data_IF_945334417188
#
_entry.id   IF_945334417188
#
_cell.length_a   1.000
_cell.length_b   1.000
_cell.length_c   1.000
_cell.angle_alpha   90.00
_cell.angle_beta   90.00
_cell.angle_gamma   90.00
#
_symmetry.space_group_name_H-M   'P 1'
#
loop_
_entity.id
_entity.type
_entity.pdbx_description
1 polymer ?
#
# COMPACT_ATOMS: atom_id res chain seq x y z
N UNK A 1 -8.82 -9.13 12.69
CA UNK A 1 -10.03 -8.41 12.37
C UNK A 1 -10.84 -8.65 13.24
N UNK A 2 -11.25 -9.95 13.97
CA UNK A 2 -12.39 -10.02 14.72
C UNK A 2 -12.58 -9.02 16.24
N UNK A 3 -11.18 -8.35 16.29
CA UNK A 3 -10.95 -7.18 17.11
C UNK A 3 -11.52 -5.79 16.54
N UNK A 4 -11.33 -6.17 15.26
CA UNK A 4 -11.84 -4.91 14.79
C UNK A 4 -12.97 -4.53 14.08
N UNK A 5 -13.79 -5.88 13.82
CA UNK A 5 -15.11 -6.31 13.44
C UNK A 5 -16.35 -5.73 14.30
N UNK A 6 -16.18 -5.78 15.87
CA UNK A 6 -17.16 -6.34 16.92
C UNK A 6 -16.77 -6.22 18.04
N UNK A 7 -16.01 -5.44 18.47
CA UNK A 7 -15.62 -4.43 20.04
C UNK A 7 -15.73 -2.90 19.98
N UNK A 8 -17.00 -3.06 20.39
CA UNK A 8 -16.90 -0.90 20.79
C UNK A 8 -16.72 -0.50 21.28
N UNK A 9 -15.55 -1.00 22.08
CA UNK A 9 -14.67 -0.07 22.70
C UNK A 9 -13.26 -1.39 22.67
N UNK A 10 -12.56 -1.04 21.88
CA UNK A 10 -11.16 -2.16 22.30
C UNK A 10 -10.21 -1.27 23.56
N UNK A 11 -10.47 -1.64 24.40
CA UNK A 11 -9.89 -1.61 26.32
C UNK A 11 -8.25 -0.38 25.71
N UNK A 12 -8.59 0.53 26.16
CA UNK A 12 -7.21 1.38 26.46
C UNK A 12 -6.23 0.48 26.43
N UNK A 13 -5.15 0.12 25.92
CA UNK A 13 -4.17 -0.96 25.80
C UNK A 13 -3.15 -0.87 25.40
N UNK A 14 -1.87 -1.65 25.95
CA UNK A 14 -1.00 -1.91 24.84
C UNK A 14 -0.29 -3.34 24.33
N UNK A 15 -0.41 -3.49 23.47
CA UNK A 15 -0.30 -4.85 22.38
C UNK A 15 1.21 -4.89 21.92
N UNK A 16 1.89 -5.84 22.23
CA UNK A 16 3.25 -6.33 21.83
C UNK A 16 2.87 -7.25 20.41
N UNK A 17 4.00 -6.60 19.68
CA UNK A 17 4.10 -7.27 18.63
C UNK A 17 4.81 -8.50 18.53
N UNK A 18 3.86 -9.66 18.13
CA UNK A 18 4.52 -10.63 18.33
C UNK A 18 4.31 -11.42 16.86
N UNK A 19 5.82 -12.50 17.03
CA UNK A 19 5.54 -13.25 15.44
C UNK A 19 5.32 -14.69 15.94
N UNK A 20 4.39 -15.41 15.06
CA UNK A 20 4.29 -16.68 15.03
C UNK A 20 5.38 -17.83 14.77
N UNK A 21 6.67 -17.02 14.10
CA UNK A 21 7.67 -17.66 13.60
C UNK A 21 8.67 -18.08 14.45
N UNK A 22 8.73 -19.19 15.32
CA UNK A 22 9.72 -19.91 16.53
C UNK A 22 10.55 -19.66 15.58
N UNK A 23 11.40 -19.96 14.46
CA UNK A 23 12.53 -20.16 13.70
C UNK A 23 13.13 -18.58 13.89
N UNK A 24 12.48 -17.64 13.68
CA UNK A 24 13.14 -16.14 13.87
C UNK A 24 13.39 -15.52 15.23
N UNK A 25 12.94 -16.29 16.08
CA UNK A 25 12.83 -15.86 17.52
C UNK A 25 14.59 -15.33 17.96
N UNK A 26 15.25 -16.06 16.96
CA UNK A 26 16.83 -15.99 17.60
C UNK A 26 17.43 -14.58 17.08
N UNK A 27 16.87 -14.26 15.74
CA UNK A 27 17.72 -14.19 14.37
C UNK A 27 17.69 -12.24 15.11
N UNK A 28 18.80 -11.92 14.86
CA UNK A 28 19.62 -10.06 14.95
C UNK A 28 19.33 -9.92 13.62
N UNK A 29 18.98 -8.56 14.23
CA UNK A 29 18.33 -7.74 15.08
C UNK A 29 17.14 -7.72 15.32
N UNK A 30 17.09 -7.86 16.83
CA UNK A 30 15.59 -7.60 17.72
C UNK A 30 15.30 -6.81 17.91
N UNK A 31 14.37 -6.05 17.91
CA UNK A 31 13.25 -5.20 18.44
C UNK A 31 12.16 -5.41 19.21
N UNK A 32 11.77 -4.12 19.90
CA UNK A 32 10.68 -4.08 20.95
C UNK A 32 9.42 -3.30 19.85
N UNK A 33 8.38 -3.84 19.79
CA UNK A 33 7.21 -3.49 18.72
C UNK A 33 6.39 -2.95 19.71
N UNK A 34 5.87 -2.04 19.58
CA UNK A 34 4.31 -2.28 20.82
C UNK A 34 3.46 -1.10 20.27
N UNK A 35 1.93 -1.48 20.47
CA UNK A 35 1.10 -0.64 19.94
C UNK A 35 -0.12 0.02 20.67
N UNK A 36 -0.56 1.31 21.16
CA UNK A 36 -0.76 2.09 22.21
C UNK A 36 -2.34 2.44 21.51
N UNK A 37 -3.69 1.14 22.07
CA UNK A 37 -4.97 1.76 21.42
C UNK A 37 -5.34 3.08 22.89
N UNK A 38 -6.24 3.86 22.13
CA UNK A 38 -6.73 4.93 22.35
C UNK A 38 -8.05 5.32 22.06
N UNK A 39 -9.12 6.21 22.44
CA UNK A 39 -9.76 6.48 21.95
C UNK A 39 -9.76 8.03 22.11
N UNK A 40 -9.67 8.88 20.77
CA UNK A 40 -9.61 10.76 20.85
C UNK A 40 -10.68 10.86 22.16
N UNK A 41 -10.34 12.10 22.40
CA UNK A 41 -11.05 12.87 23.87
C UNK A 41 -12.29 13.44 22.96
N UNK A 42 -13.44 13.73 23.32
CA UNK A 42 -14.75 14.53 23.14
C UNK A 42 -14.37 16.00 23.06
N UNK A 43 -14.42 16.53 21.56
CA UNK A 43 -14.11 18.04 21.48
C UNK A 43 -14.56 19.15 20.32
N UNK A 44 -14.38 19.83 20.13
CA UNK A 44 -14.59 21.15 19.14
C UNK A 44 -13.75 20.82 18.13
N UNK A 45 -12.07 21.05 18.96
CA UNK A 45 -10.70 21.15 17.88
C UNK A 45 -10.03 19.41 17.71
N UNK A 46 -9.65 19.47 16.29
CA UNK A 46 -8.05 18.43 16.36
C UNK A 46 -7.38 18.35 17.69
N UNK A 47 -6.41 17.46 18.12
CA UNK A 47 -5.84 17.48 18.58
C UNK A 47 -4.33 16.74 18.30
N UNK A 48 -3.52 17.35 18.90
CA UNK A 48 -1.96 16.48 18.68
C UNK A 48 -2.16 15.71 19.90
N UNK A 49 -1.63 14.36 19.92
CA UNK A 49 -1.65 12.96 20.84
C UNK A 49 -0.11 12.76 20.61
N UNK A 50 0.73 13.13 21.67
CA UNK A 50 1.83 13.05 22.36
C UNK A 50 1.93 11.48 23.32
N UNK A 51 2.41 10.52 23.03
CA UNK A 51 2.62 9.03 23.62
C UNK A 51 4.14 8.83 23.44
N UNK A 52 4.11 8.93 25.24
CA UNK A 52 5.62 8.43 25.97
C UNK A 52 5.70 7.28 25.67
N UNK A 53 6.29 6.84 25.55
CA UNK A 53 6.86 4.58 25.84
C UNK A 53 8.62 4.75 26.69
N UNK A 54 7.86 4.10 27.86
CA UNK A 54 8.94 3.64 28.71
C UNK A 54 9.49 2.22 29.03
N UNK A 55 10.57 1.72 28.53
CA UNK A 55 10.47 0.65 28.27
C UNK A 55 11.82 -0.07 29.08
N UNK A 56 11.48 -1.27 30.10
CA UNK A 56 12.77 -1.80 30.64
C UNK A 56 12.86 -3.64 30.31
N UNK A 57 13.94 -3.45 30.32
CA UNK A 57 14.45 -5.48 30.26
C UNK A 57 14.38 -5.84 31.47
N UNK A 58 13.75 -7.46 31.46
CA UNK A 58 13.55 -7.57 32.70
C UNK A 58 14.18 -8.65 33.32
N UNK A 59 15.08 -9.65 32.27
CA UNK A 59 15.47 -10.83 32.54
C UNK A 59 17.32 -10.52 32.48
N UNK A 60 17.64 -9.07 32.63
CA UNK A 60 19.08 -8.78 33.05
C UNK A 60 19.48 -9.07 34.28
N UNK A 61 20.25 -10.29 33.83
CA UNK A 61 21.48 -10.89 34.91
C UNK A 61 22.56 -10.17 35.23
N UNK A 62 23.11 -9.13 34.57
CA UNK A 62 24.75 -8.18 34.63
C UNK A 62 24.46 -6.82 34.82
N UNK A 63 25.27 -6.10 35.11
CA UNK A 63 25.27 -4.12 34.72
C UNK A 63 24.18 -4.37 33.44
N UNK A 64 23.28 -3.19 33.28
CA UNK A 64 22.44 -3.19 32.35
C UNK A 64 23.31 -2.05 31.87
N UNK A 65 22.79 -2.04 30.32
CA UNK A 65 23.21 -1.80 29.00
C UNK A 65 22.16 0.05 28.68
N UNK A 66 22.71 0.37 27.92
CA UNK A 66 22.04 1.24 26.79
C UNK A 66 20.77 0.33 25.89
N UNK A 67 21.20 -1.03 25.57
CA UNK A 67 20.40 -1.50 24.84
C UNK A 67 19.24 -2.36 25.77
N UNK A 68 18.82 -2.10 27.18
CA UNK A 68 17.97 -2.83 28.21
C UNK A 68 17.28 -1.74 28.78
N UNK A 69 17.23 -0.76 28.20
CA UNK A 69 16.03 0.57 28.40
C UNK A 69 16.01 1.33 27.04
N UNK A 70 14.53 2.06 27.06
CA UNK A 70 14.23 3.00 26.07
C UNK A 70 13.34 3.73 26.58
N UNK A 71 13.33 5.27 26.13
CA UNK A 71 12.07 6.14 26.24
C UNK A 71 12.12 6.39 24.59
N UNK A 72 10.83 6.66 24.59
CA UNK A 72 10.41 6.96 22.79
C UNK A 72 9.42 8.08 23.17
N UNK A 73 9.51 9.00 22.51
CA UNK A 73 8.06 9.96 21.99
C UNK A 73 7.13 9.78 20.63
N UNK A 74 6.12 9.30 20.84
CA UNK A 74 5.76 9.14 19.45
C UNK A 74 4.20 10.78 18.87
N UNK A 75 4.76 11.00 18.31
CA UNK A 75 3.40 12.16 18.07
C UNK A 75 2.55 11.86 16.83
N UNK A 76 1.01 12.68 16.94
CA UNK A 76 0.18 11.99 15.68
C UNK A 76 -0.24 13.60 15.47
N UNK A 77 -0.28 14.00 14.66
CA UNK A 77 -1.23 15.66 14.61
C UNK A 77 -2.42 15.26 13.93
N UNK A 78 -3.15 16.39 14.07
CA UNK A 78 -4.79 16.37 13.29
C UNK A 78 -5.65 15.04 13.52
N UNK A 79 -5.08 14.59 15.14
CA UNK A 79 -6.13 14.35 15.52
C UNK A 79 -7.69 14.48 15.35
N UNK A 80 -8.64 13.95 14.91
CA UNK A 80 -9.99 14.55 14.91
C UNK A 80 -10.79 13.72 16.02
N UNK A 81 -11.22 14.74 16.78
CA UNK A 81 -12.01 14.03 18.10
C UNK A 81 -13.31 13.25 17.63
N UNK A 82 -13.76 12.33 18.06
CA UNK A 82 -14.39 11.38 18.29
C UNK A 82 -14.42 10.36 17.11
N UNK A 83 -13.50 10.54 16.40
CA UNK A 83 -12.97 9.41 15.47
C UNK A 83 -12.54 8.23 15.82
N UNK A 84 -13.49 7.52 16.64
CA UNK A 84 -13.45 5.89 16.57
C UNK A 84 -11.77 5.84 17.79
N UNK A 85 -11.81 4.54 17.15
CA UNK A 85 -10.10 3.80 17.78
C UNK A 85 -9.45 3.88 17.17
N UNK A 86 -8.33 4.47 17.84
CA UNK A 86 -6.87 4.87 17.48
C UNK A 86 -5.76 3.84 18.01
N UNK A 87 -4.82 3.57 17.12
CA UNK A 87 -3.77 2.82 17.60
C UNK A 87 -2.37 3.54 17.38
N UNK A 88 -1.39 3.36 17.74
CA UNK A 88 -0.24 3.74 17.55
C UNK A 88 1.24 2.97 17.88
N UNK A 89 1.65 2.63 16.94
CA UNK A 89 2.62 1.54 16.89
C UNK A 89 3.71 1.84 16.91
N UNK A 90 4.75 1.82 17.92
CA UNK A 90 6.07 2.21 18.44
C UNK A 90 6.92 1.37 18.06
N UNK A 91 8.52 0.87 17.80
CA UNK A 91 9.56 0.60 17.83
C UNK A 91 10.63 0.96 18.14
N UNK A 92 11.55 -0.43 18.68
CA UNK A 92 12.27 0.19 19.15
C UNK A 92 13.74 0.13 18.12
N UNK A 93 14.67 0.38 18.10
CA UNK A 93 16.07 0.05 17.25
C UNK A 93 17.11 -0.19 17.94
N UNK A 94 17.90 -1.20 17.99
CA UNK A 94 19.41 -1.63 18.43
C UNK A 94 18.94 -2.10 20.28
N UNK A 95 17.51 -2.33 20.44
CA UNK A 95 17.43 -3.21 21.60
C UNK A 95 17.99 -4.18 22.13
N UNK A 96 17.87 -5.29 23.21
CA UNK A 96 18.77 -6.04 22.83
C UNK A 96 17.85 -7.69 23.15
N UNK A 97 17.71 -8.83 22.87
CA UNK A 97 16.54 -9.75 22.72
C UNK A 97 16.14 -9.72 23.98
N UNK A 98 15.11 -10.48 24.45
CA UNK A 98 14.21 -10.40 25.93
C UNK A 98 13.33 -9.90 26.17
N UNK A 99 12.42 -10.35 27.25
CA UNK A 99 11.69 -10.27 28.10
C UNK A 99 11.50 -8.81 28.50
N UNK A 100 10.74 -7.73 28.26
CA UNK A 100 10.51 -6.16 28.58
C UNK A 100 9.25 -6.26 28.89
N UNK A 101 9.33 -4.87 29.92
CA UNK A 101 8.14 -4.31 30.84
C UNK A 101 7.85 -3.07 30.07
N UNK A 102 6.26 -2.61 29.48
CA UNK A 102 6.89 -1.67 28.34
C UNK A 102 5.61 -0.73 29.02
N UNK A 103 5.57 0.95 29.41
CA UNK A 103 4.35 1.57 29.90
C UNK A 103 4.37 2.71 28.74
N UNK A 104 3.23 2.91 28.57
CA UNK A 104 3.01 3.80 27.40
C UNK A 104 1.99 5.08 28.26
N UNK A 105 2.64 6.66 28.36
CA UNK A 105 1.51 7.59 28.84
C UNK A 105 1.38 8.47 27.92
N UNK A 106 0.01 9.02 27.64
CA UNK A 106 -0.25 9.58 26.26
C UNK A 106 -0.98 11.07 27.38
N UNK A 107 -0.90 12.22 25.98
CA UNK A 107 -1.44 13.13 26.26
C UNK A 107 -1.85 13.68 24.77
N UNK A 108 -3.33 14.29 24.98
CA UNK A 108 -3.97 15.03 23.76
C UNK A 108 -4.11 16.74 24.34
N UNK A 109 -3.23 17.34 23.01
CA UNK A 109 -3.27 18.46 23.35
C UNK A 109 -3.88 19.49 22.66
N UNK A 110 -4.33 20.12 22.84
CA UNK A 110 -5.70 20.93 21.27
C UNK A 110 -4.82 21.88 20.80
N UNK A 111 -4.94 21.28 19.16
CA UNK A 111 -4.30 22.48 17.92
C UNK A 111 -5.25 23.88 17.77
N UNK A 112 -4.90 24.84 18.18
CA UNK A 112 -4.85 25.73 18.14
C UNK A 112 -6.27 26.66 19.14
N UNK A 113 -6.35 26.41 20.70
CA UNK A 113 -7.07 27.21 21.45
C UNK A 113 -6.20 27.90 22.62
N UNK A 114 -6.03 28.73 22.28
CA UNK A 114 -5.78 29.59 23.52
C UNK A 114 -6.93 29.59 24.84
N UNK A 115 -6.19 28.82 25.93
CA UNK A 115 -6.94 28.32 27.16
C UNK A 115 -7.71 26.61 27.14
N UNK A 116 -7.29 26.14 26.07
CA UNK A 116 -7.74 24.70 26.32
C UNK A 116 -6.76 23.69 26.89
N UNK A 117 -7.19 23.22 27.84
CA UNK A 117 -6.24 22.41 28.76
C UNK A 117 -6.54 21.06 28.26
N UNK A 118 -4.91 20.71 28.22
CA UNK A 118 -4.38 19.05 28.04
C UNK A 118 -4.69 18.22 28.55
N UNK A 119 -5.68 16.78 27.68
CA UNK A 119 -6.38 15.40 28.73
C UNK A 119 -5.94 14.88 28.64
N UNK A 120 -5.33 13.75 29.44
CA UNK A 120 -4.17 13.10 29.73
C UNK A 120 -5.20 11.95 29.13
N UNK A 121 -4.84 10.98 28.51
CA UNK A 121 -5.56 9.71 28.41
C UNK A 121 -5.01 8.38 29.09
N UNK A 122 -5.50 7.10 29.33
CA UNK A 122 -5.77 6.39 30.05
C UNK A 122 -3.98 5.89 29.82
N UNK A 123 -3.21 5.82 30.91
CA UNK A 123 -2.18 5.04 30.71
C UNK A 123 -2.16 3.56 30.66
N UNK A 124 -1.16 2.89 29.76
CA UNK A 124 -1.25 1.43 29.30
C UNK A 124 0.32 0.82 29.95
N UNK A 125 0.39 -0.13 29.86
CA UNK A 125 1.46 -1.02 30.62
C UNK A 125 1.12 -2.31 30.05
N UNK A 126 1.89 -3.02 30.05
CA UNK A 126 2.46 -4.59 29.48
C UNK A 126 3.68 -5.74 29.41
N UNK A 127 3.78 -6.36 29.73
CA UNK A 127 4.73 -7.23 29.21
C UNK A 127 4.76 -7.84 27.80
N UNK A 128 5.77 -8.58 27.51
CA UNK A 128 6.17 -9.07 26.36
C UNK A 128 7.58 -9.40 25.66
N UNK A 129 8.21 -9.98 24.90
CA UNK A 129 8.85 -10.14 24.22
C UNK A 129 9.60 -9.62 22.90
N UNK A 130 10.72 -8.86 22.82
CA UNK A 130 11.12 -8.92 21.52
C UNK A 130 11.11 -9.64 20.13
N UNK A 131 11.27 -9.19 19.31
CA UNK A 131 10.90 -10.19 17.99
C UNK A 131 12.32 -9.31 16.76
N UNK A 132 12.66 -10.79 16.22
CA UNK A 132 13.22 -9.94 14.72
C UNK A 132 12.73 -8.66 14.38
N UNK A 133 13.83 -7.71 13.92
CA UNK A 133 13.28 -6.37 13.92
C UNK A 133 12.81 -6.12 12.64
N UNK A 134 12.76 -6.86 11.29
CA UNK A 134 12.23 -6.59 9.95
C UNK A 134 11.13 -6.95 10.63
N UNK A 135 10.71 -8.28 11.35
CA UNK A 135 9.26 -9.02 11.29
C UNK A 135 8.79 -7.39 12.76
N UNK A 136 9.25 -6.93 13.66
CA UNK A 136 8.85 -5.74 13.94
C UNK A 136 8.20 -4.37 13.00
N UNK A 137 9.01 -4.16 12.38
CA UNK A 137 8.94 -3.22 11.28
C UNK A 137 7.96 -3.44 10.31
N UNK A 138 7.38 -4.55 10.27
CA UNK A 138 6.48 -4.48 8.86
C UNK A 138 5.04 -4.93 9.87
N UNK A 139 5.10 -5.60 10.88
CA UNK A 139 4.03 -6.06 11.73
C UNK A 139 3.37 -4.59 12.37
N UNK A 140 2.34 -4.77 12.31
CA UNK A 140 0.91 -3.77 12.76
C UNK A 140 -0.29 -4.10 13.21
N UNK A 141 -1.19 -3.76 14.20
CA UNK A 141 -2.72 -4.06 14.20
C UNK A 141 -3.30 -4.10 12.70
N UNK A 142 -4.14 -5.36 12.04
CA UNK A 142 -4.69 -5.06 10.74
C UNK A 142 -3.35 -4.81 9.36
N UNK A 143 -2.54 -5.31 9.90
CA UNK A 143 -1.36 -4.98 8.84
C UNK A 143 -0.91 -6.71 8.50
N UNK A 144 -1.34 -7.72 7.55
CA UNK A 144 -1.02 -8.35 7.09
C UNK A 144 0.31 -9.00 6.65
N UNK A 145 1.14 -9.16 7.08
CA UNK A 145 2.52 -9.72 6.58
C UNK A 145 2.28 -10.22 4.98
N UNK A 146 2.97 -10.18 4.17
CA UNK A 146 3.38 -11.16 2.68
C UNK A 146 1.84 -10.65 1.84
N UNK A 147 0.76 -10.29 2.32
CA UNK A 147 -0.36 -10.10 1.29
C UNK A 147 -0.16 -9.37 0.14
N UNK A 148 0.57 -8.25 0.33
CA UNK A 148 0.83 -7.63 -0.92
C UNK A 148 1.36 -8.45 -2.53
N UNK A 149 2.77 -9.29 -1.83
CA UNK A 149 3.23 -10.05 -3.00
C UNK A 149 2.47 -10.75 -3.30
N UNK A 150 1.81 -11.59 -1.99
CA UNK A 150 0.81 -12.93 -2.43
C UNK A 150 -0.77 -12.51 -3.30
N UNK A 151 -1.09 -11.14 -3.28
CA UNK A 151 -1.97 -10.77 -4.15
C UNK A 151 -1.72 -10.07 -5.26
N UNK A 152 -0.14 -9.76 -5.36
CA UNK A 152 0.18 -9.07 -6.74
C UNK A 152 0.40 -10.63 -7.63
N UNK A 153 1.12 -11.21 -6.99
CA UNK A 153 1.09 -12.61 -7.76
C UNK A 153 -0.39 -13.64 -8.33
N UNK A 154 -1.19 -13.31 -7.27
CA UNK A 154 -2.83 -13.62 -7.53
C UNK A 154 -3.29 -12.65 -9.04
N UNK A 155 -3.06 -11.96 -9.08
CA UNK A 155 -3.47 -10.61 -10.25
C UNK A 155 -2.55 -11.37 -11.36
N UNK A 156 -1.33 -11.30 -11.40
CA UNK A 156 -0.58 -11.38 -12.02
C UNK A 156 -1.14 -13.30 -12.67
N UNK A 157 -1.24 -14.18 -12.42
CA UNK A 157 -1.89 -15.27 -12.46
C UNK A 157 -3.54 -15.00 -13.41
N UNK A 158 -4.06 -14.13 -12.60
CA UNK A 158 -5.63 -14.28 -12.89
C UNK A 158 -5.58 -13.25 -14.59
N UNK A 159 -4.46 -12.09 -14.43
CA UNK A 159 -4.21 -11.63 -15.89
C UNK A 159 -3.49 -12.26 -17.02
N UNK A 160 -2.55 -13.27 -16.68
CA UNK A 160 -2.25 -14.28 -17.74
C UNK A 160 -3.53 -15.21 -17.89
N UNK A 161 -4.24 -15.19 -16.98
CA UNK A 161 -5.78 -16.38 -17.66
C UNK A 161 -6.42 -15.25 -18.55
N UNK A 162 -6.83 -14.56 -17.87
CA UNK A 162 -7.72 -13.01 -18.97
C UNK A 162 -7.02 -12.69 -20.31
N UNK A 163 -5.42 -12.68 -20.32
CA UNK A 163 -4.82 -12.34 -21.91
C UNK A 163 -4.76 -13.74 -22.25
N UNK A 164 -4.90 -15.05 -22.16
CA UNK A 164 -4.73 -15.69 -22.73
C UNK A 164 -6.12 -16.34 -23.42
N UNK A 165 -7.01 -15.85 -22.30
CA UNK A 165 -8.44 -16.25 -23.08
C UNK A 165 -8.63 -15.28 -24.36
N UNK A 166 -8.33 -13.78 -24.07
CA UNK A 166 -8.57 -12.81 -25.05
C UNK A 166 -7.13 -13.34 -26.46
N UNK A 167 -6.59 -13.53 -25.94
CA UNK A 167 -5.44 -14.13 -27.43
C UNK A 167 -6.10 -14.83 -28.28
N UNK A 168 -6.80 -15.81 -27.15
CA UNK A 168 -7.46 -16.99 -28.45
C UNK A 168 -8.93 -16.22 -29.39
N UNK A 169 -9.75 -15.15 -28.90
CA UNK A 169 -10.48 -14.57 -29.35
C UNK A 169 -10.23 -13.80 -30.39
N UNK A 170 -8.56 -13.14 -30.31
CA UNK A 170 -8.47 -12.75 -31.13
C UNK A 170 -7.19 -12.82 -32.15
N UNK A 171 -7.46 -14.68 -32.18
CA UNK A 171 -6.27 -15.46 -33.36
C UNK A 171 -4.84 -15.23 -33.12
N UNK A 172 -4.54 -14.94 -31.59
CA UNK A 172 -3.47 -14.36 -31.24
C UNK A 172 -2.50 -15.62 -31.27
N UNK A 173 -1.06 -16.04 -31.66
CA UNK A 173 -0.59 -17.08 -30.91
C UNK A 173 -0.47 -17.41 -29.44
N UNK A 174 -1.34 -17.88 -28.82
CA UNK A 174 -1.27 -17.64 -26.77
C UNK A 174 -0.11 -18.08 -26.43
N UNK A 175 1.39 -18.91 -27.09
CA UNK A 175 1.78 -19.43 -26.47
C UNK A 175 2.74 -18.06 -26.64
N UNK A 176 3.39 -17.46 -27.72
CA UNK A 176 4.25 -16.45 -27.79
C UNK A 176 3.73 -15.24 -26.97
N UNK A 177 2.36 -15.04 -26.91
CA UNK A 177 1.67 -14.01 -26.08
C UNK A 177 1.80 -14.27 -24.18
N UNK A 178 1.60 -15.55 -24.03
CA UNK A 178 2.01 -15.74 -22.78
C UNK A 178 3.51 -15.46 -22.39
N UNK A 179 4.33 -15.88 -23.13
CA UNK A 179 5.65 -16.18 -22.92
C UNK A 179 6.34 -14.43 -23.10
N UNK A 180 5.73 -13.60 -23.74
CA UNK A 180 6.18 -12.38 -23.70
C UNK A 180 5.31 -11.40 -22.51
N UNK A 181 4.53 -12.15 -21.78
CA UNK A 181 3.85 -11.55 -20.58
C UNK A 181 4.90 -12.08 -19.31
N UNK A 182 5.10 -13.14 -19.22
CA UNK A 182 6.02 -14.03 -18.86
C UNK A 182 7.29 -12.85 -18.11
N UNK A 183 8.05 -12.97 -19.25
CA UNK A 183 9.28 -11.76 -19.90
C UNK A 183 8.74 -10.63 -19.54
N UNK A 184 7.52 -9.82 -19.42
CA UNK A 184 7.27 -8.33 -19.29
C UNK A 184 7.24 -8.36 -18.03
N UNK A 185 6.70 -9.54 -17.20
CA UNK A 185 6.52 -9.75 -15.81
C UNK A 185 7.85 -9.56 -15.05
N UNK A 186 8.96 -10.61 -15.41
CA UNK A 186 10.37 -10.48 -15.22
C UNK A 186 11.24 -9.74 -15.27
N UNK A 187 11.09 -8.74 -16.44
CA UNK A 187 11.47 -7.42 -16.91
C UNK A 187 11.08 -6.28 -16.58
N UNK A 188 9.83 -6.30 -16.06
CA UNK A 188 9.10 -4.91 -15.44
C UNK A 188 9.47 -5.15 -14.09
N UNK A 189 10.13 -6.31 -13.15
CA UNK A 189 10.50 -6.52 -11.73
C UNK A 189 11.78 -5.75 -12.09
N UNK A 190 12.52 -6.25 -12.69
CA UNK A 190 13.62 -5.28 -13.06
C UNK A 190 14.07 -3.98 -13.53
N UNK A 191 12.90 -3.52 -14.39
CA UNK A 191 12.71 -2.42 -15.10
C UNK A 191 12.28 -1.74 -13.39
N UNK A 192 11.59 -1.67 -12.31
CA UNK A 192 10.85 -1.51 -11.39
C UNK A 192 11.94 -1.14 -10.32
N UNK A 193 12.97 -1.88 -10.41
CA UNK A 193 13.66 -2.02 -9.22
C UNK A 193 15.05 -0.92 -9.74
N UNK A 194 15.45 -0.96 -10.90
CA UNK A 194 16.19 -0.07 -11.64
C UNK A 194 15.83 1.77 -11.53
N UNK A 195 15.01 1.31 -12.05
CA UNK A 195 13.41 3.02 -11.93
C UNK A 195 13.73 3.40 -10.60
N UNK A 196 13.71 2.69 -9.36
CA UNK A 196 13.77 2.91 -7.86
C UNK A 196 14.87 3.13 -7.40
N UNK A 197 16.15 2.73 -7.65
CA UNK A 197 17.41 2.72 -7.50
C UNK A 197 17.65 4.40 -8.70
N UNK A 198 17.44 4.56 -9.28
CA UNK A 198 17.80 5.95 -9.72
C UNK A 198 17.51 7.11 -9.82
N UNK A 199 15.88 7.04 -8.98
CA UNK A 199 15.06 8.36 -8.79
C UNK A 199 15.27 8.42 -6.99
N UNK A 200 16.08 7.35 -6.21
CA UNK A 200 16.05 7.15 -4.45
C UNK A 200 17.88 7.54 -4.47
N UNK A 201 18.39 7.78 -5.18
CA UNK A 201 19.86 7.92 -5.32
C UNK A 201 20.65 8.31 -3.67
N UNK A 202 19.76 9.02 -2.76
CA UNK A 202 19.95 9.21 -1.73
C UNK A 202 19.83 8.37 -0.46
N UNK A 203 19.28 6.84 -0.86
CA UNK A 203 19.07 5.94 -0.12
C UNK A 203 19.99 4.93 -0.11
N UNK A 204 20.85 4.56 1.14
CA UNK A 204 21.49 3.47 1.09
C UNK A 204 21.99 2.01 0.36
N UNK A 205 22.77 2.20 -0.17
CA UNK A 205 22.34 0.67 -0.96
C UNK A 205 22.28 -0.60 -0.74
N UNK A 206 22.66 -0.62 0.76
CA UNK A 206 22.59 -2.12 1.33
C UNK A 206 21.42 -2.26 1.40
N UNK A 207 19.82 -1.94 1.10
CA UNK A 207 18.54 -2.07 1.16
C UNK A 207 18.13 -2.88 -0.19
N UNK A 208 19.18 -4.05 -0.70
CA UNK A 208 18.42 -4.95 -2.08
C UNK A 208 16.97 -5.08 -1.68
N UNK A 209 16.51 -5.42 -0.54
CA UNK A 209 15.13 -5.44 -0.57
C UNK A 209 13.98 -3.95 -0.79
N UNK A 210 14.60 -2.82 -0.54
CA UNK A 210 13.86 -1.59 -0.32
C UNK A 210 13.55 -1.22 -1.80
N UNK A 211 12.01 -1.03 -1.64
CA UNK A 211 11.62 -0.45 -3.08
C UNK A 211 11.60 -0.94 -4.55
N UNK A 212 10.28 -1.23 -4.82
CA UNK A 212 9.66 -1.02 -6.49
C UNK A 212 9.13 0.07 -6.91
N UNK A 213 9.15 0.94 -8.26
CA UNK A 213 8.98 1.40 -8.83
C UNK A 213 7.43 0.80 -10.08
N UNK A 214 6.76 1.47 -9.45
CA UNK A 214 5.78 1.25 -10.80
C UNK A 214 5.82 1.71 -12.34
N UNK A 215 6.61 3.08 -12.15
CA UNK A 215 6.30 3.49 -13.27
C UNK A 215 7.50 2.55 -14.21
N UNK A 216 8.59 2.03 -13.47
CA UNK A 216 9.42 1.39 -14.14
C UNK A 216 8.72 0.02 -14.41
N UNK A 217 8.23 -0.53 -13.48
CA UNK A 217 7.72 -1.65 -14.30
C UNK A 217 6.95 -1.26 -15.78
N UNK A 218 6.28 -0.36 -15.68
CA UNK A 218 5.67 -0.35 -16.62
C UNK A 218 5.48 -0.01 -18.12
N UNK A 219 7.16 1.30 -17.60
CA UNK A 219 7.87 1.38 -18.90
C UNK A 219 8.55 -0.18 -19.59
N UNK A 220 9.08 -0.46 -18.75
CA UNK A 220 9.61 -2.03 -18.91
C UNK A 220 8.90 -3.20 -19.36
N UNK A 221 7.58 -3.46 -19.10
CA UNK A 221 6.78 -4.30 -19.28
C UNK A 221 6.19 -4.20 -20.93
N UNK A 222 5.99 -2.83 -21.06
CA UNK A 222 5.18 -1.93 -22.54
C UNK A 222 6.68 -2.29 -23.60
N UNK A 223 8.09 -1.81 -23.29
CA UNK A 223 8.98 -2.11 -24.17
C UNK A 223 8.77 -3.74 -24.64
N UNK A 224 8.64 -4.80 -23.66
CA UNK A 224 9.33 -6.14 -23.81
C UNK A 224 8.00 -6.20 -24.68
N UNK A 225 6.55 -6.02 -24.63
CA UNK A 225 5.40 -6.23 -25.27
C UNK A 225 5.60 -6.01 -27.13
N UNK A 226 6.22 -4.38 -26.72
CA UNK A 226 6.46 -3.81 -28.22
C UNK A 226 7.57 -4.91 -29.28
N UNK A 227 9.06 -4.55 -28.24
CA UNK A 227 9.77 -5.08 -29.09
C UNK A 227 10.00 -6.81 -29.36
N UNK A 228 8.96 -7.30 -28.50
CA UNK A 228 9.24 -8.47 -28.37
C UNK A 228 7.88 -9.36 -29.74
N UNK A 229 6.76 -8.37 -29.68
CA UNK A 229 6.13 -8.77 -30.21
C UNK A 229 6.51 -8.42 -31.98
N UNK A 230 7.06 -7.23 -31.92
CA UNK A 230 7.75 -7.01 -32.99
C UNK A 230 8.94 -8.32 -33.36
N UNK A 231 9.31 -8.38 -32.81
CA UNK A 231 10.28 -10.10 -33.07
C UNK A 231 9.70 -10.78 -33.16
N UNK A 232 8.63 -11.27 -32.39
CA UNK A 232 7.71 -12.74 -32.97
C UNK A 232 6.65 -12.27 -33.79
N UNK A 233 6.68 -11.61 -34.58
CA UNK A 233 5.87 -10.93 -35.64
C UNK A 233 4.32 -11.64 -35.21
N UNK A 234 4.20 -10.93 -33.78
CA UNK A 234 2.94 -10.81 -33.42
C UNK A 234 1.79 -9.72 -33.32
N UNK A 235 0.87 -9.04 -33.77
CA UNK A 235 0.48 -7.98 -33.94
C UNK A 235 0.41 -7.36 -32.58
N UNK A 236 1.30 -6.19 -32.73
CA UNK A 236 1.67 -5.23 -31.58
C UNK A 236 -0.09 -4.62 -31.06
N UNK A 237 -0.73 -4.16 -32.26
CA UNK A 237 -2.08 -3.56 -31.61
C UNK A 237 -2.95 -4.64 -30.89
N UNK A 238 -3.08 -5.83 -31.39
CA UNK A 238 -4.03 -6.23 -30.62
C UNK A 238 -3.67 -7.35 -29.53
N UNK A 239 -1.58 -7.63 -29.31
CA UNK A 239 -1.51 -7.74 -28.28
C UNK A 239 -1.19 -6.93 -27.31
N UNK A 240 -1.58 -5.81 -27.23
CA UNK A 240 -1.69 -4.65 -26.39
C UNK A 240 -3.11 -4.50 -26.05
N UNK A 241 -4.05 -4.55 -27.11
CA UNK A 241 -5.92 -4.60 -26.62
C UNK A 241 -5.81 -5.88 -25.41
N UNK A 242 -5.41 -6.86 -26.41
CA UNK A 242 -5.67 -8.40 -25.23
C UNK A 242 -4.80 -8.08 -23.39
N UNK A 243 -4.06 -7.09 -23.92
CA UNK A 243 -3.23 -6.82 -22.61
C UNK A 243 -3.72 -5.90 -21.69
N UNK A 244 -4.56 -4.93 -21.72
CA UNK A 244 -5.07 -4.12 -21.42
C UNK A 244 -6.31 -4.36 -20.21
N UNK A 245 -7.62 -5.35 -20.28
CA UNK A 245 -7.99 -5.99 -19.34
C UNK A 245 -7.38 -6.80 -18.31
N UNK A 246 -6.62 -7.70 -18.60
CA UNK A 246 -5.15 -8.61 -17.82
C UNK A 246 -4.41 -7.67 -16.81
N UNK A 247 -4.23 -6.59 -17.27
CA UNK A 247 -3.39 -5.42 -16.75
C UNK A 247 -4.19 -5.11 -15.91
N UNK A 248 -5.50 -4.33 -16.01
CA UNK A 248 -6.23 -4.24 -14.90
C UNK A 248 -6.92 -4.72 -14.16
N UNK A 249 -7.39 -6.35 -14.17
CA UNK A 249 -7.75 -7.11 -13.28
C UNK A 249 -6.21 -7.42 -12.13
N UNK A 250 -5.08 -7.14 -12.47
CA UNK A 250 -3.74 -7.36 -11.60
C UNK A 250 -3.88 -6.38 -10.99
N UNK A 251 -3.82 -5.41 -11.49
CA UNK A 251 -4.44 -3.58 -10.30
C UNK A 251 -5.43 -4.14 -9.63
N UNK A 252 -6.58 -4.50 -9.78
CA UNK A 252 -7.92 -4.45 -9.66
C UNK A 252 -7.30 -5.46 -7.83
N UNK A 253 -7.01 -6.81 -8.03
CA UNK A 253 -6.13 -7.61 -7.17
C UNK A 253 -5.31 -7.13 -6.16
N UNK A 254 -3.94 -6.23 -6.93
CA UNK A 254 -2.77 -5.96 -6.17
C UNK A 254 -3.42 -4.82 -5.33
N UNK A 255 -4.26 -4.06 -5.64
CA UNK A 255 -4.73 -2.77 -5.26
C UNK A 255 -5.38 -3.34 -3.42
N UNK A 256 -5.93 -4.85 -3.48
CA UNK A 256 -6.38 -4.80 -2.54
C UNK A 256 -5.41 -5.53 -1.46
N UNK A 257 -4.12 -6.43 -2.52
CA UNK A 257 -2.69 -6.96 -1.09
C UNK A 257 -2.02 -5.37 -0.59
N UNK A 258 -2.74 -3.96 -0.98
CA UNK A 258 -2.01 -2.65 -0.45
C UNK A 258 -2.84 -2.82 0.89
N UNK A 259 -4.00 -2.83 1.01
CA UNK A 259 -4.75 -2.38 2.34
C UNK A 259 -4.31 -3.48 3.38
N UNK A 260 -4.24 -4.40 2.71
CA UNK A 260 -3.42 -5.39 3.64
C UNK A 260 -2.52 -5.86 4.32
N UNK A 261 -1.56 -4.75 3.05
CA UNK A 261 -0.36 -4.75 3.90
C UNK A 261 0.17 -3.17 4.67
N UNK A 262 -1.18 -2.48 4.94
CA UNK A 262 -1.23 -1.27 5.25
C UNK A 262 -0.56 -0.23 4.65
N UNK A 263 -0.33 -0.33 3.52
CA UNK A 263 0.17 1.31 2.48
C UNK A 263 -0.65 1.51 1.38
N UNK A 264 -0.85 2.88 0.88
CA UNK A 264 -1.24 3.14 0.30
C UNK A 264 -2.65 3.95 0.53
N UNK A 265 -2.63 4.04 2.40
CA UNK A 265 -3.92 4.46 2.68
C UNK A 265 -4.78 5.73 2.84
N UNK A 266 -5.90 5.93 2.74
CA UNK A 266 -6.29 7.46 2.47
C UNK A 266 -6.14 8.11 3.54
N UNK A 267 -6.82 9.56 3.59
CA UNK A 267 -6.45 10.24 4.47
C UNK A 267 -7.94 9.85 5.99
N UNK A 268 -7.39 9.90 7.36
CA UNK A 268 -8.04 9.83 8.26
C UNK A 268 -9.37 10.71 8.24
N UNK A 269 -10.38 9.85 8.49
CA UNK A 269 -11.84 10.69 8.16
C UNK A 269 -12.90 10.25 9.16
N UNK A 270 -13.80 10.78 9.63
CA UNK A 270 -14.63 10.67 10.57
C UNK A 270 -16.28 9.74 9.40
N UNK A 271 -16.55 10.01 8.41
CA UNK A 271 -17.63 9.69 7.50
C UNK A 271 -17.62 8.21 7.61
N UNK A 272 -19.29 7.57 7.94
CA UNK A 272 -20.19 6.38 8.29
C UNK A 272 -19.00 5.41 7.16
N UNK A 273 -18.41 6.09 5.67
CA UNK A 273 -17.93 5.19 5.07
C UNK A 273 -16.44 5.01 5.23
N UNK A 274 -15.97 5.62 6.29
CA UNK A 274 -14.76 4.73 6.42
C UNK A 274 -14.56 3.71 6.80
N UNK A 275 -13.49 3.13 6.49
CA UNK A 275 -12.84 1.64 7.22
C UNK A 275 -11.47 2.08 7.92
N UNK A 276 -11.84 1.15 8.77
CA UNK A 276 -10.42 1.08 9.51
C UNK A 276 -9.05 0.27 8.98
N UNK A 277 -8.07 1.31 9.13
CA UNK A 277 -6.71 0.95 8.36
C UNK A 277 -5.44 1.40 8.98
N UNK A 278 -4.41 0.80 8.70
CA UNK A 278 -3.24 1.03 9.56
C UNK A 278 -2.14 1.50 8.43
N UNK A 279 -1.43 2.38 8.77
CA UNK A 279 -0.34 2.24 7.75
C UNK A 279 1.25 2.00 8.04
N UNK A 280 1.06 0.78 9.17
CA UNK A 280 2.06 0.38 10.03
C UNK A 280 2.39 1.09 11.25
N UNK A 281 2.26 2.74 11.54
CA UNK A 281 2.45 3.64 12.52
C UNK A 281 1.32 3.68 13.16
N UNK A 282 0.35 4.51 12.45
CA UNK A 282 -1.16 4.71 12.51
C UNK A 282 -2.08 3.60 12.32
N UNK A 283 -3.01 3.30 12.92
CA UNK A 283 -4.61 2.73 12.48
C UNK A 283 -5.67 3.69 13.42
N UNK A 284 -6.16 3.79 12.31
CA UNK A 284 -7.32 5.16 12.31
C UNK A 284 -8.39 4.70 11.60
N UNK A 285 -9.19 5.13 11.43
CA UNK A 285 -10.61 5.30 10.27
C UNK A 285 -10.19 6.03 9.36
N UNK A 286 -10.45 6.01 8.14
CA UNK A 286 -9.79 6.21 6.75
C UNK A 286 -10.39 6.04 5.72
N UNK A 287 -10.48 7.46 4.49
CA UNK A 287 -11.22 7.05 4.02
C UNK A 287 -10.48 5.65 2.84
N UNK A 288 -11.67 4.91 2.31
CA UNK A 288 -11.20 3.47 1.56
C UNK A 288 -10.55 3.48 0.32
N UNK A 289 -9.36 4.36 -0.18
CA UNK A 289 -9.26 4.98 -0.90
C UNK A 289 -8.67 3.71 -1.98
N UNK A 290 -8.28 2.53 -1.34
CA UNK A 290 -7.36 1.41 -1.86
C UNK A 290 -8.70 0.34 -2.62
N UNK A 291 -9.86 0.63 -1.34
CA UNK A 291 -10.93 -0.22 -2.44
C UNK A 291 -11.58 0.56 -3.23
N UNK A 292 -11.39 1.49 -3.36
CA UNK A 292 -12.16 2.79 -4.29
C UNK A 292 -11.12 2.36 -5.77
N UNK A 293 -9.68 2.48 -5.59
CA UNK A 293 -8.73 2.14 -6.95
C UNK A 293 -8.85 0.75 -6.89
N UNK A 294 -9.22 -0.45 -6.30
CA UNK A 294 -9.60 -1.54 -6.38
C UNK A 294 -10.68 -2.19 -7.28
N UNK A 295 -11.96 -1.59 -7.15
CA UNK A 295 -13.25 -1.36 -7.77
C UNK A 295 -13.08 -0.88 -9.03
N UNK A 296 -12.37 0.52 -9.08
CA UNK A 296 -12.55 1.06 -10.68
C UNK A 296 -11.80 0.50 -11.20
N UNK A 297 -10.25 0.07 -11.01
CA UNK A 297 -9.45 -0.98 -11.90
C UNK A 297 -10.14 -2.28 -12.22
N UNK A 298 -11.43 -3.31 -10.63
CA UNK A 298 -12.02 -4.13 -11.80
C UNK A 298 -13.04 -4.07 -13.13
N UNK A 299 -13.62 -2.58 -12.58
CA UNK A 299 -14.92 -2.05 -14.16
C UNK A 299 -14.00 -1.62 -14.51
N UNK A 300 -13.04 -1.28 -14.93
CA UNK A 300 -12.33 -1.03 -16.32
C UNK A 300 -11.82 -2.32 -16.70
N UNK A 301 -11.45 -3.22 -15.98
CA UNK A 301 -11.23 -4.41 -16.49
C UNK A 301 -12.05 -4.91 -16.86
N UNK A 302 -13.57 -4.80 -16.89
CA UNK A 302 -14.78 -6.00 -17.26
C UNK A 302 -15.02 -4.96 -18.51
N UNK A 303 -15.09 -3.96 -18.59
CA UNK A 303 -15.76 -2.92 -19.42
C UNK A 303 -14.32 -3.13 -20.51
N UNK A 304 -13.54 -3.01 -20.23
CA UNK A 304 -11.90 -3.53 -21.38
C UNK A 304 -12.04 -4.42 -21.82
N UNK A 305 -12.63 -5.80 -20.85
CA UNK A 305 -12.41 -6.80 -21.61
C UNK A 305 -13.63 -7.58 -22.36
N UNK A 306 -14.56 -6.91 -22.05
CA UNK A 306 -16.17 -6.75 -22.46
C UNK A 306 -16.18 -6.65 -24.02
N UNK A 307 -15.51 -5.24 -23.71
CA UNK A 307 -15.22 -4.61 -25.22
C UNK A 307 -14.04 -5.37 -26.54
N UNK A 308 -12.90 -5.98 -25.37
CA UNK A 308 -12.27 -7.05 -26.13
C UNK A 308 -12.91 -8.19 -26.86
N UNK A 309 -13.77 -8.71 -25.89
CA UNK A 309 -14.32 -9.97 -26.41
C UNK A 309 -15.39 -9.95 -27.49
N UNK A 310 -15.71 -8.70 -27.29
CA UNK A 310 -16.85 -8.59 -28.39
C UNK A 310 -16.40 -8.15 -29.87
N UNK A 311 -16.10 -6.63 -29.89
CA UNK A 311 -15.22 -6.54 -31.03
C UNK A 311 -13.72 -6.53 -31.25
N UNK A 312 -13.56 -8.01 -32.24
CA UNK A 312 -11.61 -7.83 -32.71
C UNK A 312 -11.61 -6.92 -33.28
N UNK A 313 -10.69 -5.64 -32.47
CA UNK A 313 -10.93 -4.23 -32.86
C UNK A 313 -9.92 -4.36 -34.09
N UNK A 314 -11.34 -3.59 -35.58
CA UNK A 314 -10.63 -3.86 -36.55
C UNK A 314 -8.82 -2.93 -36.83
N UNK A 315 -9.00 -1.90 -35.44
CA UNK A 315 -7.83 -1.00 -35.35
C UNK A 315 -7.54 -1.44 -34.00
N UNK A 316 -6.58 -1.32 -34.13
CA UNK A 316 -5.68 -2.61 -33.34
C UNK A 316 -4.94 -1.27 -32.13
N UNK A 317 -4.55 -1.48 -30.94
CA UNK A 317 -3.84 -0.46 -29.79
C UNK A 317 -4.58 0.64 -29.65
N UNK A 318 -5.87 0.75 -29.90
CA UNK A 318 -6.67 1.93 -29.15
C UNK A 318 -7.36 1.73 -27.88
N UNK A 319 -7.96 -0.16 -28.07
CA UNK A 319 -8.43 -0.13 -26.46
C UNK A 319 -7.75 0.38 -25.09
N UNK A 320 -6.25 -0.52 -25.41
CA UNK A 320 -4.96 -0.58 -24.69
C UNK A 320 -4.99 1.12 -23.96
N UNK A 321 -5.01 1.84 -25.07
CA UNK A 321 -4.58 3.49 -25.10
C UNK A 321 -6.05 4.22 -24.33
N UNK A 322 -7.02 3.79 -24.55
CA UNK A 322 -8.08 4.36 -23.65
C UNK A 322 -8.39 3.83 -22.28
N UNK A 323 -8.09 2.23 -22.24
CA UNK A 323 -8.09 1.73 -21.13
C UNK A 323 -7.59 2.05 -20.12
N UNK A 324 -5.98 2.61 -20.73
CA UNK A 324 -4.88 3.19 -19.75
C UNK A 324 -5.18 4.74 -19.44
N UNK A 325 -5.34 5.07 -20.21
CA UNK A 325 -5.83 6.63 -19.69
C UNK A 325 -6.70 7.03 -19.06
N UNK A 326 -8.43 6.24 -18.87
CA UNK A 326 -9.34 6.00 -18.38
C UNK A 326 -8.55 5.89 -16.61
N UNK A 327 -7.56 4.74 -16.07
CA UNK A 327 -6.63 4.19 -15.49
C UNK A 327 -6.47 5.05 -14.82
N UNK A 328 -5.15 6.16 -15.34
CA UNK A 328 -4.70 7.15 -15.36
C UNK A 328 -5.39 8.21 -14.83
N UNK A 329 -6.81 8.59 -15.39
CA UNK A 329 -7.48 9.64 -14.75
C UNK A 329 -8.26 9.34 -13.49
N UNK A 330 -8.69 7.90 -13.08
CA UNK A 330 -9.38 7.69 -12.50
C UNK A 330 -8.11 7.71 -11.10
N UNK A 331 -7.17 7.49 -11.42
CA UNK A 331 -5.71 7.47 -10.59
C UNK A 331 -5.45 8.78 -10.21
N UNK A 332 -5.39 9.64 -10.81
CA UNK A 332 -5.25 10.96 -10.52
C UNK A 332 -6.38 12.02 -9.77
N UNK A 333 -7.75 11.54 -9.96
CA UNK A 333 -8.68 11.83 -9.45
C UNK A 333 -8.86 11.19 -7.93
N UNK A 334 -8.34 10.41 -7.41
CA UNK A 334 -8.34 9.84 -6.21
C UNK A 334 -7.27 10.08 -5.41
N UNK A 335 -6.00 10.39 -6.33
CA UNK A 335 -4.53 10.68 -5.41
C UNK A 335 -4.99 11.42 -4.14
N UNK A 336 -5.65 12.65 -4.60
CA UNK A 336 -5.84 13.40 -3.19
C UNK A 336 -6.25 12.98 -1.88
N UNK A 337 -6.95 12.20 -1.88
CA UNK A 337 -7.62 11.64 -0.57
C UNK A 337 -6.62 10.72 0.00
N UNK A 338 -5.45 10.31 -0.64
CA UNK A 338 -3.87 9.41 -0.01
C UNK A 338 -3.25 10.50 0.98
N UNK A 339 -3.24 9.35 2.00
CA UNK A 339 -2.14 10.70 3.51
C UNK A 339 -0.65 10.53 2.37
N UNK A 340 -0.48 10.66 1.50
CA UNK A 340 1.03 11.07 0.83
C UNK A 340 1.07 12.36 -0.12
N UNK A 341 2.09 13.15 0.59
CA UNK A 341 2.29 13.95 -0.13
C UNK A 341 2.95 13.81 -1.38
N UNK A 342 2.70 14.74 -2.39
CA UNK A 342 3.39 14.54 -4.28
C UNK A 342 4.42 15.42 -4.05
N UNK A 343 5.36 14.20 -4.72
CA UNK A 343 6.65 14.69 -5.05
C UNK A 343 6.85 15.96 -6.22
N UNK A 344 5.96 15.61 -7.33
CA UNK A 344 5.98 16.73 -8.38
C UNK A 344 4.90 17.74 -8.24
N UNK A 345 5.63 18.88 -8.72
CA UNK A 345 4.62 19.92 -8.27
C UNK A 345 3.62 20.33 -9.65
N UNK A 346 3.90 19.95 -10.79
CA UNK A 346 3.05 19.95 -12.39
C UNK A 346 2.61 18.27 -12.61
N UNK A 347 2.87 17.52 -12.20
CA UNK A 347 2.62 15.90 -12.85
C UNK A 347 1.19 15.80 -12.75
N UNK A 348 0.29 15.94 -11.75
CA UNK A 348 -1.34 15.86 -11.91
C UNK A 348 -1.76 16.65 -12.81
N UNK A 349 -1.48 17.65 -12.82
CA UNK A 349 -2.15 18.70 -13.78
C UNK A 349 -1.85 18.30 -15.30
N UNK A 350 -0.99 17.98 -15.53
CA UNK A 350 -0.25 17.39 -16.53
C UNK A 350 -0.85 15.64 -17.39
N UNK A 351 -0.93 15.34 -15.97
CA UNK A 351 -1.74 13.93 -16.50
C UNK A 351 -3.03 14.08 -16.50
N UNK A 352 -3.56 14.86 -15.92
CA UNK A 352 -5.56 15.75 -15.54
C UNK A 352 -5.89 15.90 -17.26
N UNK A 353 -4.94 16.41 -17.85
CA UNK A 353 -4.83 17.52 -19.12
C UNK A 353 -4.70 16.46 -20.36
N UNK A 354 -3.56 15.07 -20.45
CA UNK A 354 -3.19 14.67 -21.00
C UNK A 354 -4.06 13.36 -21.40
N UNK A 355 -3.91 12.32 -20.00
CA UNK A 355 -5.49 11.30 -20.33
C UNK A 355 -6.42 11.47 -20.70
N UNK A 356 -7.21 12.59 -20.69
CA UNK A 356 -8.61 12.64 -21.11
C UNK A 356 -8.01 12.99 -22.65
N UNK A 357 -7.31 13.64 -22.99
CA UNK A 357 -7.25 13.53 -24.45
C UNK A 357 -6.54 12.77 -25.21
N UNK A 358 -6.08 11.88 -24.53
CA UNK A 358 -5.81 10.42 -25.27
C UNK A 358 -7.04 9.27 -25.49
N UNK A 359 -7.52 9.17 -24.25
CA UNK A 359 -8.99 8.59 -24.18
C UNK A 359 -9.63 9.46 -25.03
N UNK A 360 -10.10 10.18 -25.37
CA UNK A 360 -11.19 11.29 -26.57
C UNK A 360 -10.45 10.71 -27.64
N UNK A 361 -9.01 10.66 -28.31
CA UNK A 361 -8.12 10.31 -29.13
C UNK A 361 -8.73 8.73 -29.65
N UNK A 362 -8.31 8.16 -28.44
CA UNK A 362 -8.51 6.72 -28.73
C UNK A 362 -10.31 6.11 -28.97
N UNK A 363 -11.18 7.10 -28.92
CA UNK A 363 -12.50 6.70 -29.25
C UNK A 363 -13.01 7.48 -30.33
N UNK A 364 -12.36 8.82 -30.12
CA UNK A 364 -12.63 9.08 -31.62
C UNK A 364 -12.18 9.22 -32.99
N UNK A 365 -11.31 9.08 -33.59
CA UNK A 365 -9.89 8.37 -34.36
C UNK A 365 -10.85 7.42 -35.04
N UNK A 366 -10.86 6.06 -34.38
CA UNK A 366 -11.79 4.76 -34.65
C UNK A 366 -13.02 4.73 -35.22
N UNK A 367 -13.63 6.23 -34.92
CA UNK A 367 -14.96 6.81 -34.97
C UNK A 367 -15.08 7.44 -36.50
N UNK A 368 -13.90 7.66 -36.62
CA UNK A 368 -13.69 8.63 -38.15
C UNK A 368 -13.27 8.06 -39.06
N UNK A 369 -12.34 7.11 -38.90
CA UNK A 369 -11.46 6.12 -40.71
C UNK A 369 -12.36 4.51 -40.61
#
# INVERSE_FOLDING_TARGET
>A
MAKIAGSPNPATGLEFVTTPFRALADLEPQAVAVSYWFTPPAGPNPYQVAIRFTGHRLDVAGPRTPADDFVLTSEVSDVAPASGPIVVTQRTAGTAAGRWSVTAEAQANPQRAAGSTPVRLPPAAGTGQSVYAPIAAMRAPGVLIGSWPAMVALGFLLGLLVQGLLARVHTLPTGPVLTLSLLAGALGLAGAKTYYRLTHRHEPRTTWLAGLSVQGFVVAATAVFILGGWWWGVPIGHLLDASIPALLTGQAVGRLGCLFAGCCNGLPTRSRWAIWSSDRRVGTRRIPVQLLESSSAALLALLTGLIAWRTPPQQAGYLFLGGLAAYVIVRQVLFPLRGLARVTRHGRAVMLVLAPLALAAAVLVPALT
#
